data_IF_973627991134
#
_entry.id   IF_973627991134
#
_cell.length_a   1.000
_cell.length_b   1.000
_cell.length_c   1.000
_cell.angle_alpha   90.00
_cell.angle_beta   90.00
_cell.angle_gamma   90.00
#
_symmetry.space_group_name_H-M   'P 1'
#
loop_
_entity.id
_entity.type
_entity.pdbx_description
1 polymer ?
#
# COMPACT_ATOMS: atom_id res chain seq x y z
N UNK A 1 -34.38 -40.96 9.22
CA UNK A 1 -34.02 -40.46 7.87
C UNK A 1 -33.79 -38.82 7.65
N UNK A 2 -34.45 -38.32 8.57
CA UNK A 2 -35.17 -36.99 9.12
C UNK A 2 -33.57 -36.33 9.67
N UNK A 3 -33.02 -36.77 10.46
CA UNK A 3 -32.26 -36.43 11.15
C UNK A 3 -30.57 -35.91 10.19
N UNK A 4 -30.58 -36.97 9.72
CA UNK A 4 -29.52 -36.70 8.29
C UNK A 4 -29.77 -35.43 7.64
N UNK A 5 -31.28 -35.56 6.75
CA UNK A 5 -31.20 -35.00 5.91
C UNK A 5 -31.65 -33.52 6.46
N UNK A 6 -31.79 -32.91 7.38
CA UNK A 6 -31.53 -32.06 8.25
C UNK A 6 -29.89 -31.21 8.46
N UNK A 7 -29.39 -32.46 9.04
CA UNK A 7 -27.69 -32.11 8.70
C UNK A 7 -27.27 -31.77 8.03
N UNK A 8 -27.28 -32.28 6.65
CA UNK A 8 -27.34 -31.87 5.59
C UNK A 8 -27.19 -30.97 4.80
N UNK A 9 -28.91 -30.66 4.94
CA UNK A 9 -29.31 -29.15 4.90
C UNK A 9 -28.48 -27.92 5.52
N UNK A 10 -28.29 -28.50 6.93
CA UNK A 10 -27.79 -27.32 7.52
C UNK A 10 -26.07 -26.88 7.13
N UNK A 11 -25.17 -28.04 6.77
CA UNK A 11 -23.59 -28.65 6.40
C UNK A 11 -23.60 -27.60 5.09
N UNK A 12 -24.90 -27.65 3.88
CA UNK A 12 -24.52 -26.87 2.64
C UNK A 12 -24.86 -25.45 2.62
N UNK A 13 -26.21 -24.98 3.94
CA UNK A 13 -26.13 -23.37 3.82
C UNK A 13 -25.16 -23.00 4.81
N UNK A 14 -24.80 -23.67 6.12
CA UNK A 14 -23.41 -23.11 6.51
C UNK A 14 -22.50 -23.09 5.29
N UNK A 15 -21.84 -23.75 4.59
CA UNK A 15 -20.68 -24.24 3.47
C UNK A 15 -21.19 -22.93 2.58
N UNK A 16 -22.42 -22.24 1.99
CA UNK A 16 -22.85 -21.18 1.66
C UNK A 16 -22.50 -20.05 1.62
N UNK A 17 -22.85 -20.00 3.12
CA UNK A 17 -22.67 -18.63 3.82
C UNK A 17 -21.38 -18.16 4.30
N UNK A 18 -20.29 -19.42 4.72
CA UNK A 18 -19.34 -19.18 4.85
C UNK A 18 -18.18 -18.84 3.78
N UNK A 19 -18.66 -19.28 2.14
CA UNK A 19 -17.80 -19.06 0.77
C UNK A 19 -18.40 -17.83 0.85
N UNK A 20 -19.59 -17.26 0.92
CA UNK A 20 -19.77 -15.59 0.66
C UNK A 20 -19.00 -14.74 1.81
N UNK A 21 -19.04 -15.19 2.89
CA UNK A 21 -18.67 -14.60 3.91
C UNK A 21 -16.71 -14.33 3.71
N UNK A 22 -16.42 -15.05 3.12
CA UNK A 22 -14.61 -15.87 3.50
C UNK A 22 -14.47 -14.79 1.45
N UNK A 23 -15.62 -14.79 0.57
CA UNK A 23 -15.72 -14.06 -0.78
C UNK A 23 -15.35 -12.72 -0.36
N UNK A 24 -16.00 -12.29 0.26
CA UNK A 24 -16.09 -10.98 1.12
C UNK A 24 -15.14 -10.10 1.86
N UNK A 25 -14.85 -11.24 2.28
CA UNK A 25 -13.11 -11.20 3.34
C UNK A 25 -12.23 -10.89 2.44
N UNK A 26 -11.75 -11.83 1.36
CA UNK A 26 -10.54 -11.64 0.75
C UNK A 26 -10.50 -10.49 -0.11
N UNK A 27 -11.66 -9.97 -1.05
CA UNK A 27 -11.98 -8.97 -1.81
C UNK A 27 -12.28 -7.91 -1.39
N UNK A 28 -12.12 -7.47 0.24
CA UNK A 28 -12.17 -6.66 1.26
C UNK A 28 -10.68 -6.19 1.74
N UNK A 29 -9.90 -7.20 2.35
CA UNK A 29 -9.07 -7.35 2.58
C UNK A 29 -7.80 -6.55 1.57
N UNK A 30 -8.37 -7.42 0.12
CA UNK A 30 -7.36 -6.94 -1.09
C UNK A 30 -7.47 -5.07 -1.20
N UNK A 31 -8.93 -4.89 -1.32
CA UNK A 31 -9.32 -3.33 -1.28
C UNK A 31 -8.44 -2.47 -0.12
N UNK A 32 -8.56 -3.20 1.26
CA UNK A 32 -8.02 -2.40 2.36
C UNK A 32 -6.02 -2.31 1.87
N UNK A 33 -6.02 -3.05 1.58
CA UNK A 33 -4.37 -3.60 1.19
C UNK A 33 -3.52 -1.41 0.01
N UNK A 34 -4.54 -1.94 -1.16
CA UNK A 34 -4.85 -0.78 -2.20
C UNK A 34 -4.55 0.29 -1.32
N UNK A 35 -6.20 0.46 -0.61
CA UNK A 35 -6.39 1.26 -0.17
C UNK A 35 -5.10 2.12 0.74
N UNK A 36 -4.57 1.39 1.80
CA UNK A 36 -3.24 1.78 2.75
C UNK A 36 -2.25 2.05 1.68
N UNK A 37 -1.89 1.68 0.55
CA UNK A 37 -1.16 1.71 -0.42
C UNK A 37 -0.97 3.30 -0.70
N UNK A 38 -2.41 3.53 -1.49
CA UNK A 38 -3.04 4.71 -2.00
C UNK A 38 -2.66 5.85 -1.11
N UNK A 39 -3.44 5.88 0.02
CA UNK A 39 -3.29 6.81 1.38
C UNK A 39 -1.69 6.70 1.71
N UNK A 40 -0.71 6.07 1.80
CA UNK A 40 0.46 6.02 2.18
C UNK A 40 1.78 6.37 1.27
N UNK A 41 0.99 6.48 -0.22
CA UNK A 41 2.06 6.42 -0.99
C UNK A 41 3.29 7.73 -0.90
N UNK A 42 2.71 8.73 -0.30
CA UNK A 42 3.42 10.29 -0.48
C UNK A 42 4.70 9.45 0.75
N UNK A 43 4.56 8.85 1.39
CA UNK A 43 5.29 8.72 2.70
C UNK A 43 6.45 7.15 2.41
N UNK A 44 5.64 6.42 1.36
CA UNK A 44 6.70 6.06 0.54
C UNK A 44 7.43 6.22 -0.10
N UNK A 45 7.17 6.98 -1.14
CA UNK A 45 8.25 8.17 -2.13
C UNK A 45 8.87 8.74 -1.14
N UNK A 46 8.72 9.68 0.06
CA UNK A 46 9.66 10.04 0.64
C UNK A 46 10.18 9.38 1.55
N UNK A 47 10.02 8.07 2.00
CA UNK A 47 11.37 6.89 2.18
C UNK A 47 12.50 6.66 1.64
N UNK A 48 12.15 6.26 0.19
CA UNK A 48 13.16 5.97 -1.03
C UNK A 48 13.75 7.43 -1.45
N UNK A 49 12.68 8.52 -1.40
CA UNK A 49 13.47 9.95 -1.72
C UNK A 49 14.78 10.33 -0.57
N UNK A 50 14.43 9.85 0.57
CA UNK A 50 15.35 10.22 1.84
C UNK A 50 16.71 9.32 1.76
N UNK A 51 16.79 8.40 0.85
CA UNK A 51 17.67 7.05 0.56
C UNK A 51 18.99 7.71 -0.41
N UNK A 52 18.33 8.90 -0.57
CA UNK A 52 19.40 9.66 -1.77
C UNK A 52 20.59 10.38 -1.30
N UNK A 53 21.42 9.85 -1.07
CA UNK A 53 22.86 11.01 -1.09
C UNK A 53 23.58 11.76 -1.98
N UNK A 54 24.04 12.76 -1.46
CA UNK A 54 24.86 13.56 -2.31
C UNK A 54 26.37 13.21 -1.59
N UNK A 55 27.33 12.70 -2.64
CA UNK A 55 28.55 12.97 -2.08
C UNK A 55 29.61 14.05 -2.56
N UNK A 56 30.00 14.86 -1.44
CA UNK A 56 31.00 16.20 -2.07
C UNK A 56 31.93 15.80 -1.68
N UNK A 57 32.90 15.24 -2.26
CA UNK A 57 34.50 15.64 -2.81
C UNK A 57 35.09 16.45 -2.51
N UNK A 58 36.03 16.50 -1.58
CA UNK A 58 37.00 17.44 -1.36
C UNK A 58 38.55 17.75 -1.72
N UNK A 59 39.12 18.39 -1.92
CA UNK A 59 40.29 18.76 -2.28
C UNK A 59 41.42 18.29 -1.57
N UNK A 60 42.23 17.12 -1.87
CA UNK A 60 43.56 16.74 -1.06
C UNK A 60 44.08 18.12 -0.34
N UNK A 61 44.06 19.57 -0.37
CA UNK A 61 44.74 20.37 0.12
C UNK A 61 43.01 21.37 0.81
N UNK A 62 42.15 20.70 1.06
CA UNK A 62 41.15 21.45 2.07
C UNK A 62 41.88 21.26 3.23
N UNK A 63 41.74 22.17 4.44
CA UNK A 63 42.19 22.22 6.02
C UNK A 63 41.05 21.45 6.71
N UNK A 64 41.45 20.66 7.90
CA UNK A 64 40.67 20.57 8.69
C UNK A 64 39.30 21.26 9.42
N UNK A 65 39.90 22.59 9.67
CA UNK A 65 38.39 23.48 9.96
C UNK A 65 37.96 24.12 8.78
N UNK A 66 38.51 23.89 7.59
CA UNK A 66 37.03 23.81 6.53
C UNK A 66 36.34 22.84 5.88
N UNK A 67 36.88 21.72 6.50
CA UNK A 67 35.95 20.50 6.45
C UNK A 67 34.96 20.54 7.52
N UNK A 68 35.38 20.71 8.83
CA UNK A 68 34.77 20.90 9.88
C UNK A 68 33.47 22.19 9.79
N UNK A 69 33.42 23.24 9.41
CA UNK A 69 32.70 24.39 8.94
C UNK A 69 31.85 23.91 7.95
N UNK A 70 32.61 23.17 6.83
CA UNK A 70 31.49 22.87 5.36
C UNK A 70 30.45 21.42 6.62
N UNK A 71 31.05 20.67 7.43
CA UNK A 71 30.13 19.66 7.63
C UNK A 71 28.33 20.07 8.78
N UNK A 72 29.34 21.21 9.60
CA UNK A 72 28.63 22.10 10.44
C UNK A 72 27.23 22.82 9.25
N UNK A 73 27.98 23.50 8.90
CA UNK A 73 26.64 24.59 7.76
C UNK A 73 25.59 23.36 7.37
N UNK A 74 26.46 22.38 6.89
CA UNK A 74 25.22 21.55 6.17
C UNK A 74 24.47 20.37 7.22
N UNK A 75 25.33 20.12 8.23
CA UNK A 75 24.06 20.29 9.43
C UNK A 75 22.78 21.03 9.88
N UNK A 76 23.19 22.43 9.74
CA UNK A 76 22.35 23.02 10.09
C UNK A 76 21.27 23.66 8.51
N UNK A 77 21.81 23.08 7.60
CA UNK A 77 20.96 23.38 6.33
C UNK A 77 19.61 22.72 6.42
N UNK A 78 18.41 23.64 6.28
CA UNK A 78 16.67 23.30 5.87
C UNK A 78 17.11 22.17 5.17
N UNK A 79 17.63 21.67 4.04
CA UNK A 79 17.52 20.37 3.30
C UNK A 79 18.39 19.08 3.75
N UNK A 80 18.95 19.24 4.90
CA UNK A 80 19.87 18.10 5.32
C UNK A 80 19.22 17.62 6.17
N UNK A 81 19.02 15.96 6.14
CA UNK A 81 18.50 15.10 7.17
C UNK A 81 19.77 14.53 7.66
N UNK A 82 21.09 14.28 7.30
CA UNK A 82 22.25 13.94 7.79
C UNK A 82 23.51 14.50 7.03
N UNK A 83 24.74 14.32 7.47
CA UNK A 83 25.98 14.80 6.53
C UNK A 83 26.96 14.47 7.83
N UNK A 84 27.58 13.00 7.28
CA UNK A 84 28.90 12.33 7.21
C UNK A 84 30.03 12.99 6.84
N UNK A 85 30.80 12.56 7.47
CA UNK A 85 32.21 12.81 6.57
C UNK A 85 32.85 11.49 6.75
N UNK A 86 33.56 11.04 5.65
CA UNK A 86 33.83 10.11 5.03
C UNK A 86 35.32 10.77 4.91
N UNK A 87 36.13 9.71 5.77
CA UNK A 87 37.81 9.53 5.40
C UNK A 87 37.89 9.03 3.86
N UNK A 88 39.25 9.74 3.35
CA UNK A 88 39.73 8.82 1.94
C UNK A 88 40.02 6.90 2.42
N UNK A 89 40.49 7.14 3.73
CA UNK A 89 40.71 6.00 4.31
C UNK A 89 39.48 4.69 4.38
N UNK A 90 38.98 5.86 5.30
CA UNK A 90 37.11 4.54 5.29
C UNK A 90 36.82 4.28 4.01
N UNK A 91 36.79 5.23 3.50
CA UNK A 91 35.70 5.09 1.90
C UNK A 91 36.85 3.76 0.96
N UNK A 92 38.05 3.75 1.21
CA UNK A 92 38.85 2.50 0.71
C UNK A 92 38.04 1.31 1.51
N UNK A 93 38.04 1.37 3.16
CA UNK A 93 38.29 -0.23 3.11
C UNK A 93 36.76 -0.31 3.45
N UNK A 94 35.47 0.22 3.09
CA UNK A 94 34.39 0.07 2.46
C UNK A 94 34.26 -0.43 1.15
N UNK A 95 35.03 0.55 0.91
CA UNK A 95 34.97 -0.18 -0.81
C UNK A 95 35.19 -1.28 -1.42
N UNK A 96 36.57 -1.92 -0.22
CA UNK A 96 37.46 -3.05 -0.43
C UNK A 96 36.57 -3.99 0.19
N UNK A 97 35.87 -3.75 1.51
CA UNK A 97 34.58 -4.97 1.28
C UNK A 97 33.64 -5.16 0.34
N UNK A 98 33.14 -4.25 -0.25
CA UNK A 98 31.85 -4.33 -1.27
C UNK A 98 32.71 -4.99 -2.31
N UNK A 99 33.85 -4.77 -2.51
CA UNK A 99 34.24 -5.73 -3.66
C UNK A 99 34.87 -6.93 -3.74
N UNK A 100 35.31 -7.08 -2.09
CA UNK A 100 35.96 -8.41 -1.60
C UNK A 100 37.31 -8.31 -2.18
N UNK A 101 38.08 -6.92 -2.77
CA UNK A 101 39.47 -7.63 -2.99
C UNK A 101 40.26 -5.95 -2.56
N UNK A 102 41.34 -5.69 -2.24
CA UNK A 102 42.07 -5.21 -1.56
C UNK A 102 42.19 -4.17 -3.22
N UNK A 103 41.90 -3.28 -3.38
CA UNK A 103 42.32 -2.59 -4.87
C UNK A 103 43.41 -1.52 -4.58
N UNK A 104 43.91 -1.34 -3.00
CA UNK A 104 44.72 -0.73 -2.94
C UNK A 104 46.59 -1.33 -3.36
N UNK A 105 46.07 -2.77 -2.83
CA UNK A 105 47.49 -3.41 -3.08
C UNK A 105 47.74 -3.82 -4.85
N UNK A 106 46.40 -3.41 -5.50
CA UNK A 106 46.83 -3.83 -7.15
C UNK A 106 47.38 -2.35 -7.29
N UNK A 107 46.81 -1.16 -7.00
CA UNK A 107 47.44 0.62 -7.57
C UNK A 107 48.11 0.67 -6.97
N UNK A 108 48.64 0.22 -5.97
CA UNK A 108 49.69 0.89 -5.15
C UNK A 108 49.88 2.37 -4.62
N UNK A 109 48.58 2.32 -4.53
CA UNK A 109 47.93 3.63 -3.90
C UNK A 109 46.69 3.73 -3.83
N UNK A 110 45.66 4.69 -2.14
CA UNK A 110 44.52 5.12 -2.51
C UNK A 110 44.09 6.12 -3.33
N UNK A 111 43.65 5.96 -4.20
CA UNK A 111 42.96 6.62 -5.37
C UNK A 111 41.97 7.50 -4.90
N UNK A 112 40.82 6.93 -3.85
CA UNK A 112 39.59 8.12 -2.93
C UNK A 112 40.08 8.85 -2.36
N UNK A 113 39.08 10.16 -2.18
CA UNK A 113 39.44 11.46 -1.81
C UNK A 113 37.96 10.81 -0.62
N UNK A 114 38.39 12.23 0.33
CA UNK A 114 37.79 12.96 1.52
C UNK A 114 36.71 13.20 1.00
N UNK A 115 35.00 12.61 1.77
CA UNK A 115 33.95 13.13 1.14
C UNK A 115 32.96 13.46 2.07
N UNK A 116 32.23 14.38 2.15
CA UNK A 116 30.93 14.12 2.99
C UNK A 116 29.49 14.22 2.20
N UNK A 117 29.28 12.85 3.03
CA UNK A 117 27.85 12.26 2.52
C UNK A 117 26.73 13.13 3.29
N UNK A 118 25.68 13.67 2.31
CA UNK A 118 24.85 14.40 2.43
C UNK A 118 23.51 13.74 2.07
N UNK A 119 22.85 13.19 2.86
CA UNK A 119 21.69 12.42 3.12
C UNK A 119 20.44 13.68 3.23
N UNK A 120 19.32 13.89 2.01
CA UNK A 120 18.68 15.28 1.39
C UNK A 120 17.28 14.60 2.56
N UNK A 121 16.48 15.67 3.14
CA UNK A 121 15.14 15.63 3.22
C UNK A 121 14.30 15.30 2.00
N UNK A 122 13.49 14.31 1.88
CA UNK A 122 12.63 14.18 1.04
C UNK A 122 11.90 15.33 0.55
N UNK A 123 11.48 16.75 1.10
CA UNK A 123 10.79 17.57 0.30
C UNK A 123 12.05 18.29 -0.91
N UNK A 124 13.34 18.38 -0.74
CA UNK A 124 14.20 18.85 -1.21
C UNK A 124 14.94 17.93 -2.14
N UNK A 125 14.18 16.63 -2.50
CA UNK A 125 14.83 15.94 -3.34
C UNK A 125 13.43 16.07 -4.74
N UNK A 126 14.01 17.11 -5.05
CA UNK A 126 13.78 17.16 -6.93
C UNK A 126 14.60 17.27 -8.06
N UNK A 127 14.48 17.19 -9.16
CA UNK A 127 15.94 17.20 -10.35
C UNK A 127 16.30 18.68 -10.20
N UNK A 128 15.47 20.12 -9.84
CA UNK A 128 15.73 21.28 -9.68
C UNK A 128 16.69 21.77 -8.68
N UNK A 129 16.23 21.71 -7.49
CA UNK A 129 16.69 21.85 -5.77
C UNK A 129 17.61 21.44 -6.00
N UNK A 130 18.39 19.47 -6.31
CA UNK A 130 19.19 18.91 -6.06
C UNK A 130 20.47 19.69 -7.10
N UNK A 131 20.46 19.76 -8.42
CA UNK A 131 21.17 21.10 -9.26
C UNK A 131 21.37 22.11 -8.82
N UNK A 132 20.57 22.80 -7.74
CA UNK A 132 21.16 23.94 -7.36
C UNK A 132 21.91 24.06 -6.12
N UNK A 133 21.11 22.99 -5.29
CA UNK A 133 22.13 22.52 -3.96
C UNK A 133 23.79 21.81 -4.38
N UNK A 134 24.02 21.18 -5.85
CA UNK A 134 25.11 21.00 -5.87
C UNK A 134 25.65 22.15 -6.52
N UNK A 135 25.08 22.38 -7.47
CA UNK A 135 26.34 24.11 -7.80
C UNK A 135 26.52 24.91 -6.72
N UNK A 136 25.55 24.98 -5.66
CA UNK A 136 26.43 26.19 -4.69
C UNK A 136 27.49 25.14 -3.99
N UNK A 137 27.46 23.70 -3.64
CA UNK A 137 28.06 23.25 -2.65
C UNK A 137 29.71 23.31 -3.94
N UNK A 138 29.65 22.86 -4.91
CA UNK A 138 30.15 23.13 -5.78
C UNK A 138 31.76 24.22 -6.28
N UNK A 139 30.48 25.83 -5.96
CA UNK A 139 31.06 27.08 -5.78
C UNK A 139 32.29 27.06 -4.77
N UNK A 140 32.22 25.98 -3.64
CA UNK A 140 33.25 26.37 -2.59
C UNK A 140 34.76 26.36 -3.37
N UNK A 141 35.79 26.80 -2.84
CA UNK A 141 36.78 26.63 -3.53
C UNK A 141 37.51 25.08 -3.23
N UNK A 142 37.35 24.79 -1.53
CA UNK A 142 38.11 23.60 -1.18
C UNK A 142 37.11 21.77 -1.47
N UNK A 143 35.97 21.87 -2.32
CA UNK A 143 35.12 21.43 -3.10
C UNK A 143 35.71 21.05 -4.54
N UNK A 144 35.90 20.04 -4.42
CA UNK A 144 36.71 19.48 -5.99
C UNK A 144 35.45 18.62 -7.12
N UNK A 145 34.12 17.68 -6.40
CA UNK A 145 32.96 17.89 -7.10
C UNK A 145 32.27 17.19 -6.45
N UNK A 146 31.14 17.41 -6.72
CA UNK A 146 29.88 17.12 -6.60
C UNK A 146 29.02 16.03 -6.97
N UNK A 147 28.83 14.58 -6.46
CA UNK A 147 28.46 13.76 -7.11
C UNK A 147 26.93 12.99 -6.48
N UNK A 148 26.29 12.99 -7.57
CA UNK A 148 24.84 12.16 -6.78
C UNK A 148 24.33 11.65 -8.41
N UNK A 149 23.20 10.81 -7.93
CA UNK A 149 22.92 9.69 -9.24
C UNK A 149 21.69 11.17 -9.99
N UNK A 150 21.40 12.07 -10.97
CA UNK A 150 20.57 12.57 -12.20
C UNK A 150 20.16 11.90 -12.27
N UNK A 151 20.38 10.57 -13.18
CA UNK A 151 18.88 9.81 -13.73
C UNK A 151 18.43 9.25 -12.65
N UNK A 152 19.00 8.40 -11.29
CA UNK A 152 17.95 7.72 -10.44
C UNK A 152 16.86 9.02 -9.87
N UNK A 153 17.42 10.12 -9.06
CA UNK A 153 16.67 11.54 -8.70
C UNK A 153 15.22 11.45 -10.06
N UNK A 154 16.01 11.51 -11.19
CA UNK A 154 14.71 12.09 -12.33
C UNK A 154 13.98 10.68 -12.61
N UNK A 155 14.26 9.91 -12.34
CA UNK A 155 13.43 8.59 -12.43
C UNK A 155 12.45 8.35 -11.56
N UNK A 156 13.22 8.31 -9.82
CA UNK A 156 12.42 8.64 -8.73
C UNK A 156 10.88 9.30 -8.73
N UNK A 157 11.03 10.76 -8.91
CA UNK A 157 9.95 11.60 -8.90
C UNK A 157 9.15 11.40 -9.47
N UNK A 158 9.66 10.96 -11.14
CA UNK A 158 8.88 11.51 -12.15
C UNK A 158 8.07 9.49 -12.04
N UNK A 159 8.73 8.35 -12.10
CA UNK A 159 7.88 7.39 -11.91
C UNK A 159 6.73 7.40 -10.34
N UNK A 160 7.45 7.77 -8.87
CA UNK A 160 6.41 7.95 -8.19
C UNK A 160 5.17 8.42 -8.29
N UNK A 161 5.05 9.35 -9.11
CA UNK A 161 3.72 10.31 -9.24
C UNK A 161 3.33 9.19 -10.56
N UNK A 162 4.01 8.85 -11.46
CA UNK A 162 3.37 7.22 -12.10
C UNK A 162 2.74 6.24 -11.32
N UNK A 163 3.20 5.60 -10.88
CA UNK A 163 3.54 4.57 -9.52
C UNK A 163 1.86 4.75 -8.57
N UNK A 164 2.09 6.23 -8.60
CA UNK A 164 0.83 6.97 -7.64
C UNK A 164 -0.33 6.40 -8.12
N UNK A 165 -0.56 7.11 -9.70
CA UNK A 165 -1.57 7.30 -10.46
C UNK A 165 -2.13 5.67 -10.82
N UNK A 166 -1.06 4.56 -11.04
CA UNK A 166 -1.46 3.42 -11.22
C UNK A 166 -2.30 2.75 -10.57
N UNK A 167 -1.43 2.75 -9.06
CA UNK A 167 -2.06 2.46 -7.32
C UNK A 167 -3.89 3.13 -7.23
N UNK A 168 -3.85 4.04 -7.79
CA UNK A 168 -4.87 4.73 -7.76
C UNK A 168 -5.89 3.92 -8.84
N UNK A 169 -5.53 3.86 -10.56
CA UNK A 169 -6.51 2.86 -11.12
C UNK A 169 -6.73 1.94 -10.99
N UNK A 170 -5.88 0.75 -10.49
CA UNK A 170 -6.06 -0.52 -9.72
C UNK A 170 -6.66 -0.20 -8.69
N UNK A 171 -7.07 0.58 -8.29
CA UNK A 171 -7.68 0.53 -6.46
C UNK A 171 -9.31 0.67 -7.43
N UNK A 172 -9.44 1.41 -8.19
CA UNK A 172 -10.51 2.02 -9.09
C UNK A 172 -11.32 0.20 -9.30
N UNK A 173 -10.20 -0.22 -10.56
CA UNK A 173 -10.81 -1.76 -11.17
C UNK A 173 -10.75 -2.89 -10.27
N UNK A 174 -9.88 -2.61 -9.45
CA UNK A 174 -10.12 -3.92 -8.42
C UNK A 174 -11.70 -3.53 -7.54
N UNK A 175 -11.71 -2.14 -7.02
CA UNK A 175 -13.33 -1.86 -6.52
C UNK A 175 -14.61 -2.04 -7.48
N UNK A 176 -14.46 -2.51 -8.76
CA UNK A 176 -15.40 -3.02 -9.56
C UNK A 176 -15.31 -4.59 -9.55
N UNK A 177 -14.23 -5.14 -9.64
CA UNK A 177 -13.91 -6.53 -9.45
C UNK A 177 -14.38 -6.50 -8.04
N UNK A 178 -14.55 -6.49 -7.29
CA UNK A 178 -14.79 -6.53 -5.89
C UNK A 178 -16.51 -6.06 -5.82
N UNK A 179 -17.31 -5.47 -6.66
CA UNK A 179 -18.64 -5.41 -6.73
C UNK A 179 -19.02 -6.32 -7.58
N UNK A 180 -18.70 -6.97 -8.70
CA UNK A 180 -18.65 -7.88 -9.29
C UNK A 180 -18.72 -9.32 -8.70
N UNK A 181 -17.52 -9.90 -7.86
CA UNK A 181 -17.37 -11.05 -7.24
C UNK A 181 -18.24 -10.83 -5.47
N UNK A 182 -18.49 -10.20 -5.34
CA UNK A 182 -19.87 -9.76 -4.40
C UNK A 182 -20.85 -10.09 -4.70
N UNK A 183 -21.25 -9.42 -5.84
CA UNK A 183 -22.71 -9.36 -6.40
C UNK A 183 -23.01 -10.89 -7.06
N UNK A 184 -21.70 -11.52 -7.36
CA UNK A 184 -21.92 -12.89 -8.11
C UNK A 184 -21.95 -14.18 -7.44
N UNK A 185 -21.14 -14.06 -5.39
CA UNK A 185 -21.65 -14.82 -4.44
C UNK A 185 -22.83 -14.61 -4.18
N UNK A 186 -23.22 -13.53 -4.00
CA UNK A 186 -24.59 -13.21 -3.21
C UNK A 186 -25.74 -13.97 -3.95
N UNK A 187 -26.06 -13.23 -5.29
CA UNK A 187 -26.72 -14.53 -6.52
C UNK A 187 -27.02 -15.75 -6.38
N UNK A 188 -25.63 -16.01 -6.25
CA UNK A 188 -25.15 -17.78 -6.08
C UNK A 188 -26.27 -18.10 -4.68
N UNK A 189 -26.05 -17.59 -4.36
CA UNK A 189 -26.83 -17.80 -2.47
C UNK A 189 -27.89 -17.94 -2.57
N UNK A 190 -28.47 -16.59 -3.21
CA UNK A 190 -29.73 -16.09 -3.53
C UNK A 190 -30.61 -17.19 -4.08
N UNK A 191 -29.85 -17.58 -5.81
CA UNK A 191 -30.41 -18.47 -6.59
C UNK A 191 -30.58 -20.39 -5.42
N UNK A 192 -29.97 -20.07 -5.11
CA UNK A 192 -30.12 -21.17 -4.15
C UNK A 192 -30.76 -21.43 -2.86
N UNK A 193 -32.05 -20.52 -2.91
CA UNK A 193 -33.04 -19.96 -2.07
C UNK A 193 -34.51 -19.85 -3.14
N UNK A 194 -34.27 -19.87 -4.61
CA UNK A 194 -35.40 -19.18 -5.56
C UNK A 194 -36.76 -20.42 -5.17
N UNK A 195 -36.56 -21.62 -4.71
CA UNK A 195 -37.98 -22.54 -4.33
C UNK A 195 -38.42 -21.67 -3.02
N UNK A 196 -37.71 -20.95 -2.11
CA UNK A 196 -38.46 -20.64 -0.94
C UNK A 196 -38.90 -19.00 -1.31
N UNK A 197 -38.43 -18.25 -2.17
CA UNK A 197 -38.41 -17.47 -2.66
C UNK A 197 -39.89 -17.25 -3.52
N UNK A 198 -40.08 -18.16 -4.50
CA UNK A 198 -41.26 -18.78 -5.09
C UNK A 198 -42.62 -18.79 -4.42
N UNK A 199 -42.28 -19.68 -3.39
CA UNK A 199 -43.39 -20.05 -2.20
C UNK A 199 -43.86 -18.69 -1.51
N UNK A 200 -42.94 -17.93 -1.04
CA UNK A 200 -43.47 -16.91 -0.44
C UNK A 200 -44.05 -15.49 -1.64
N UNK A 201 -44.11 -15.95 -2.69
CA UNK A 201 -45.17 -15.46 -3.92
C UNK A 201 -45.79 -15.68 -4.12
N UNK A 202 -45.95 -17.24 -4.34
CA UNK A 202 -47.50 -17.80 -4.08
C UNK A 202 -48.27 -17.65 -3.35
N UNK A 203 -47.69 -17.42 -1.89
CA UNK A 203 -48.69 -17.61 -0.95
C UNK A 203 -49.11 -15.51 -0.74
N UNK A 204 -48.89 -15.41 -2.00
CA UNK A 204 -48.97 -13.47 -1.88
C UNK A 204 -48.37 -12.82 -0.87
N UNK A 205 -46.87 -12.86 -0.64
CA UNK A 205 -45.96 -12.02 -0.18
C UNK A 205 -45.61 -10.68 -1.48
N UNK A 206 -45.72 -9.60 0.13
CA UNK A 206 -45.32 -8.28 -0.97
C UNK A 206 -43.72 -8.64 -1.36
N UNK A 207 -43.34 -8.19 -1.97
CA UNK A 207 -41.66 -7.94 -2.55
C UNK A 207 -40.64 -7.64 -1.62
N UNK A 208 -41.17 -6.62 -0.84
CA UNK A 208 -40.35 -6.05 0.57
C UNK A 208 -40.52 -6.65 1.73
N UNK A 209 -41.35 -7.89 1.80
CA UNK A 209 -41.32 -8.86 2.83
C UNK A 209 -40.35 -9.80 2.39
N UNK A 210 -40.25 -10.13 1.34
CA UNK A 210 -39.71 -11.18 0.77
C UNK A 210 -38.09 -11.02 0.95
N UNK A 211 -37.67 -9.54 0.24
CA UNK A 211 -36.51 -8.96 0.74
C UNK A 211 -35.55 -8.93 1.95
N UNK A 212 -36.75 -8.27 3.24
CA UNK A 212 -35.82 -7.99 4.35
C UNK A 212 -34.71 -9.04 4.61
N UNK A 213 -35.50 -10.13 4.98
CA UNK A 213 -34.59 -11.34 5.53
C UNK A 213 -33.25 -11.38 5.08
N UNK A 214 -33.57 -11.51 3.20
CA UNK A 214 -32.33 -11.77 2.65
C UNK A 214 -30.94 -10.50 2.46
N UNK A 215 -31.67 -8.96 2.79
CA UNK A 215 -30.65 -8.41 2.87
C UNK A 215 -30.11 -8.31 4.30
N UNK A 216 -30.87 -8.38 5.24
CA UNK A 216 -30.30 -8.29 6.42
C UNK A 216 -29.38 -9.44 6.80
N UNK A 217 -29.78 -10.77 6.12
CA UNK A 217 -28.32 -11.70 6.15
C UNK A 217 -27.24 -11.45 5.75
N UNK A 218 -27.40 -10.61 4.40
CA UNK A 218 -25.89 -10.50 3.61
C UNK A 218 -25.37 -9.59 4.20
N UNK A 219 -25.93 -8.69 4.82
CA UNK A 219 -25.37 -7.17 5.59
C UNK A 219 -24.81 -7.81 6.75
N UNK A 220 -25.23 -8.73 7.46
CA UNK A 220 -24.20 -9.54 8.82
C UNK A 220 -23.22 -10.35 7.88
N UNK A 221 -23.07 -10.70 6.91
CA UNK A 221 -22.22 -11.82 6.30
C UNK A 221 -21.16 -10.56 5.89
N UNK A 222 -21.38 -9.44 5.32
CA UNK A 222 -20.77 -8.69 5.07
C UNK A 222 -19.91 -7.84 5.97
N UNK A 223 -20.34 -7.45 7.04
CA UNK A 223 -19.64 -6.96 8.31
C UNK A 223 -18.72 -8.12 8.82
N UNK A 224 -19.24 -9.37 8.93
CA UNK A 224 -18.15 -10.21 9.43
C UNK A 224 -17.09 -10.51 8.84
N UNK A 225 -17.49 -10.87 7.10
CA UNK A 225 -16.25 -10.47 5.77
C UNK A 225 -15.54 -9.39 6.35
N UNK A 226 -16.09 -8.03 6.27
CA UNK A 226 -15.48 -6.82 6.67
C UNK A 226 -14.43 -7.23 7.74
N UNK A 227 -14.94 -7.79 9.10
CA UNK A 227 -13.97 -7.75 10.22
C UNK A 227 -12.84 -8.83 10.25
N UNK A 228 -13.60 -9.73 9.59
CA UNK A 228 -11.99 -10.85 9.10
C UNK A 228 -11.19 -9.81 8.19
N UNK A 229 -11.42 -9.49 7.05
CA UNK A 229 -11.10 -8.58 6.67
C UNK A 229 -9.75 -7.31 7.24
N UNK A 230 -10.29 -6.73 8.14
CA UNK A 230 -9.82 -5.67 8.99
C UNK A 230 -8.67 -6.56 10.00
N UNK A 231 -9.00 -7.70 10.52
CA UNK A 231 -7.96 -8.22 11.72
C UNK A 231 -6.97 -8.25 10.30
N UNK A 232 -7.15 -8.76 9.53
CA UNK A 232 -6.18 -9.11 7.89
C UNK A 232 -5.07 -8.20 7.83
N UNK A 233 -6.11 -7.08 7.82
CA UNK A 233 -4.61 -5.81 7.20
C UNK A 233 -4.44 -5.05 8.39
N UNK A 234 -5.27 -5.67 9.89
CA UNK A 234 -4.43 -4.91 11.03
C UNK A 234 -3.67 -5.49 11.39
N UNK A 235 -3.53 -7.07 11.18
CA UNK A 235 -1.82 -7.62 10.73
C UNK A 235 -0.89 -7.49 9.89
N UNK A 236 -1.03 -6.87 8.71
CA UNK A 236 -0.26 -6.73 7.99
C UNK A 236 0.13 -5.20 8.20
N UNK A 237 -0.72 -4.40 8.30
CA UNK A 237 0.17 -2.88 9.24
C UNK A 237 1.34 -3.29 10.50
N UNK A 238 0.69 -3.72 11.26
CA UNK A 238 1.55 -4.03 12.60
C UNK A 238 3.18 -4.98 11.66
N UNK A 239 3.19 -6.01 10.45
CA UNK A 239 3.87 -6.55 10.20
C UNK A 239 4.96 -5.50 9.41
N UNK A 240 4.15 -4.46 8.70
CA UNK A 240 4.94 -3.45 7.94
C UNK A 240 5.73 -2.89 9.31
N UNK A 241 4.98 -2.10 9.85
CA UNK A 241 5.33 -1.30 10.99
C UNK A 241 6.77 -1.74 11.78
N UNK A 242 7.02 -2.85 12.01
CA UNK A 242 7.85 -3.77 12.94
C UNK A 242 9.33 -3.81 11.70
N UNK A 243 8.83 -4.40 10.53
CA UNK A 243 10.21 -4.12 9.42
C UNK A 243 10.82 -2.87 9.01
N UNK A 244 9.59 -1.50 8.93
CA UNK A 244 10.06 -0.51 8.40
C UNK A 244 9.69 0.01 9.40
N UNK A 245 9.86 0.83 10.47
CA UNK A 245 9.36 1.76 11.36
C UNK A 245 9.54 3.12 10.96
N UNK A 246 10.56 3.60 9.93
CA UNK A 246 10.87 4.80 9.30
C UNK A 246 9.18 5.21 8.71
N UNK A 247 8.04 4.01 8.45
CA UNK A 247 7.43 4.70 7.32
C UNK A 247 5.69 4.95 8.59
N UNK A 248 6.17 4.57 9.87
CA UNK A 248 5.17 4.91 11.24
C UNK A 248 3.92 5.10 10.44
N UNK A 249 3.56 3.76 10.24
CA UNK A 249 2.15 3.61 9.70
C UNK A 249 0.87 3.39 10.79
N UNK A 250 1.64 3.37 11.93
CA UNK A 250 0.55 3.68 12.90
C UNK A 250 0.34 4.27 14.00
N UNK A 251 1.69 5.73 13.44
CA UNK A 251 1.04 6.79 14.39
C UNK A 251 0.19 7.50 13.44
N UNK A 252 -0.25 7.45 12.15
CA UNK A 252 -1.21 8.34 11.54
C UNK A 252 -2.79 7.72 12.00
N UNK A 253 -3.47 7.53 12.97
CA UNK A 253 -4.28 7.11 13.44
C UNK A 253 -5.65 7.54 12.61
N UNK A 254 -5.43 8.79 12.33
CA UNK A 254 -6.41 9.53 11.38
C UNK A 254 -6.70 8.15 10.06
N UNK A 255 -5.28 8.71 9.24
CA UNK A 255 -5.69 7.65 8.14
C UNK A 255 -5.87 6.44 8.63
N UNK A 256 -5.48 5.79 9.24
CA UNK A 256 -5.85 4.32 9.30
C UNK A 256 -7.43 4.24 10.19
N UNK A 257 -7.99 4.82 10.58
CA UNK A 257 -9.73 5.08 11.43
C UNK A 257 -10.25 5.35 9.54
N UNK A 258 -9.67 6.44 9.02
CA UNK A 258 -10.70 6.30 8.18
C UNK A 258 -10.29 5.24 6.60
N UNK A 259 -9.13 4.66 6.38
CA UNK A 259 -8.96 3.21 5.96
C UNK A 259 -10.21 2.09 6.56
N UNK A 260 -9.89 1.76 8.11
CA UNK A 260 -10.83 1.00 8.23
C UNK A 260 -12.50 0.98 8.11
N UNK A 261 -12.72 2.23 8.49
CA UNK A 261 -14.11 2.54 8.46
C UNK A 261 -14.55 2.40 7.16
N UNK A 262 -13.91 3.01 6.24
CA UNK A 262 -14.12 2.65 4.84
C UNK A 262 -14.35 1.80 4.33
N UNK A 263 -13.50 1.10 4.79
CA UNK A 263 -13.30 -1.11 4.18
C UNK A 263 -14.59 -1.11 4.68
N UNK A 264 -14.88 -1.16 5.99
CA UNK A 264 -15.91 -1.88 6.60
C UNK A 264 -17.29 -0.99 5.65
N UNK A 265 -17.35 0.10 5.97
CA UNK A 265 -18.98 1.06 4.72
C UNK A 265 -18.84 0.47 4.09
N UNK A 266 -17.69 0.29 3.19
CA UNK A 266 -17.57 -0.93 1.35
C UNK A 266 -18.10 -2.34 1.07
N UNK A 267 -17.82 -2.65 2.50
CA UNK A 267 -18.45 -4.18 2.68
C UNK A 267 -19.90 -4.06 2.97
N UNK A 268 -20.30 -3.17 3.97
CA UNK A 268 -22.13 -3.12 4.16
C UNK A 268 -22.59 -2.30 2.95
N UNK A 269 -22.34 -1.31 1.90
CA UNK A 269 -22.76 -0.88 1.16
C UNK A 269 -23.10 -1.79 -0.09
N UNK A 270 -21.80 -2.14 -0.32
CA UNK A 270 -21.82 -3.77 -1.25
C UNK A 270 -22.89 -4.56 -1.11
N UNK A 271 -22.70 -4.96 -0.09
CA UNK A 271 -23.83 -5.93 -0.01
C UNK A 271 -25.00 -5.77 0.09
N UNK A 272 -24.92 -5.32 0.82
CA UNK A 272 -26.84 -4.13 0.48
C UNK A 272 -27.09 -3.64 -0.72
N UNK A 273 -26.09 -3.09 -1.16
CA UNK A 273 -26.77 -3.04 -2.60
C UNK A 273 -26.81 -4.72 -3.94
N UNK A 274 -25.76 -4.95 -3.73
CA UNK A 274 -25.82 -6.45 -4.35
C UNK A 274 -26.89 -7.18 -3.47
N UNK A 275 -27.38 -7.13 -2.72
CA UNK A 275 -28.60 -7.98 -2.36
C UNK A 275 -30.01 -7.59 -2.68
N UNK A 276 -30.20 -6.52 -2.59
CA UNK A 276 -31.19 -5.29 -3.35
C UNK A 276 -31.35 -5.68 -5.22
N UNK A 277 -29.99 -5.64 -5.86
CA UNK A 277 -30.15 -5.77 -7.20
C UNK A 277 -30.18 -7.36 -7.67
N UNK A 278 -29.54 -8.20 -6.97
CA UNK A 278 -29.92 -10.00 -7.23
C UNK A 278 -31.68 -10.20 -6.56
N UNK A 279 -32.20 -9.85 -5.55
CA UNK A 279 -33.36 -10.28 -4.91
C UNK A 279 -34.44 -8.87 -6.18
N UNK A 280 -34.08 -8.44 -6.49
CA UNK A 280 -35.29 -7.84 -7.71
C UNK A 280 -35.14 -8.45 -8.95
N UNK A 281 -34.17 -8.89 -9.21
CA UNK A 281 -33.65 -9.78 -10.27
C UNK A 281 -34.54 -10.96 -10.02
N UNK A 282 -34.63 -11.62 -8.76
CA UNK A 282 -34.91 -13.03 -8.88
C UNK A 282 -36.77 -12.93 -8.95
N UNK A 283 -37.26 -11.67 -8.37
CA UNK A 283 -38.61 -11.74 -7.73
C UNK A 283 -39.34 -10.88 -9.34
N UNK A 284 -38.88 -10.94 -10.03
CA UNK A 284 -38.87 -10.25 -11.46
C UNK A 284 -38.90 -11.80 -12.26
N UNK A 285 -38.52 -12.82 -12.38
CA UNK A 285 -38.63 -13.67 -12.99
C UNK A 285 -39.76 -14.77 -12.88
N UNK A 286 -40.21 -15.13 -14.08
CA UNK A 286 -41.36 -16.45 -14.44
C UNK A 286 -41.01 -17.08 -13.97
N UNK A 287 -42.41 -18.47 -13.33
CA UNK A 287 -42.19 -19.42 -12.65
C UNK A 287 -41.70 -20.41 -13.77
N UNK A 288 -41.29 -20.58 -14.68
CA UNK A 288 -41.08 -21.41 -16.05
C UNK A 288 -39.61 -21.22 -16.36
N UNK A 289 -39.35 -20.51 -15.59
CA UNK A 289 -37.78 -20.13 -16.02
C UNK A 289 -37.00 -20.36 -14.54
N UNK A 290 -37.65 -21.17 -13.55
CA UNK A 290 -36.86 -21.82 -12.25
C UNK A 290 -36.70 -23.39 -12.50
N UNK A 291 -36.48 -23.83 -13.52
CA UNK A 291 -36.11 -25.28 -13.93
C UNK A 291 -34.89 -24.96 -14.49
N UNK A 292 -34.46 -24.19 -15.62
CA UNK A 292 -33.29 -24.38 -16.22
C UNK A 292 -32.25 -23.58 -15.34
#
# INVERSE_FOLDING_TARGET
MSQYIERYQRRKLISSYFSVALSIALVLFLLGVLGLLVLNTKKLADHFKEQITISVFLKDSAKPVEIDQLQKSLMLAEYTKSAEYISKEDAAEQYSEDIGENFEEFLGYNPLKNSIDVNLKADFVSPQQIDEIAEELAAKAYVDEVSYDKPLISLLNNNARKISLWILVASAVFTVIAVLLINSSIRLSIYSKRFIIKTMQMVGATKTFIRRPFIWTNIKLGMAGAFVALIGLGVLVYYINKNFPELNLLQDYMVLIILFVGVFGLGVIISWASTHFATQRFLNLRTDDLYY
#
